data_IF_570170670104
#
_entry.id   IF_570170670104
#
_cell.length_a   1.000
_cell.length_b   1.000
_cell.length_c   1.000
_cell.angle_alpha   90.00
_cell.angle_beta   90.00
_cell.angle_gamma   90.00
#
_symmetry.space_group_name_H-M   'P 1'
#
loop_
_entity.id
_entity.type
_entity.pdbx_description
1 polymer ?
#
# COMPACT_ATOMS: atom_id res chain seq x y z
N UNK A 1 16.13 -44.64 35.69
CA UNK A 1 15.69 -43.52 34.49
C UNK A 1 14.79 -42.79 34.67
N UNK A 2 14.79 -41.33 34.69
CA UNK A 2 14.60 -40.17 35.11
C UNK A 2 13.99 -39.45 33.70
N UNK A 3 12.76 -39.73 33.37
CA UNK A 3 12.16 -39.16 32.17
C UNK A 3 11.91 -37.55 32.75
N UNK A 4 11.98 -36.70 32.32
CA UNK A 4 12.09 -35.28 32.86
C UNK A 4 10.69 -35.01 33.18
N UNK A 5 10.14 -34.27 34.05
CA UNK A 5 8.85 -33.10 34.19
C UNK A 5 9.21 -32.18 33.00
N UNK A 6 8.90 -32.27 31.90
CA UNK A 6 9.04 -31.34 30.74
C UNK A 6 7.94 -31.21 30.13
N UNK A 7 7.01 -32.53 30.08
CA UNK A 7 5.74 -32.02 29.88
C UNK A 7 4.64 -30.63 30.73
N UNK A 8 4.91 -30.56 32.20
CA UNK A 8 4.14 -30.10 31.97
C UNK A 8 4.51 -28.34 32.11
N UNK A 9 6.07 -27.79 31.63
CA UNK A 9 6.38 -26.77 31.19
C UNK A 9 5.89 -26.28 29.81
N UNK A 10 5.88 -27.48 28.81
CA UNK A 10 5.63 -27.56 27.58
C UNK A 10 3.84 -27.22 27.29
N UNK A 11 3.15 -28.03 28.27
CA UNK A 11 1.36 -27.85 27.76
C UNK A 11 1.46 -26.28 28.61
N UNK A 12 1.99 -25.63 29.74
CA UNK A 12 1.98 -24.47 29.89
C UNK A 12 1.82 -23.46 29.15
N UNK A 13 3.00 -23.61 28.05
CA UNK A 13 3.14 -22.93 27.05
C UNK A 13 2.33 -22.42 26.30
N UNK A 14 2.40 -24.12 25.84
CA UNK A 14 0.92 -24.21 24.89
C UNK A 14 -0.25 -23.51 24.86
N UNK A 15 -0.76 -23.57 26.34
CA UNK A 15 -2.02 -23.01 26.87
C UNK A 15 -1.66 -21.73 26.90
N UNK A 16 -0.67 -21.05 27.13
CA UNK A 16 -0.09 -19.44 26.90
C UNK A 16 -0.15 -19.16 25.76
N UNK A 17 0.23 -20.04 24.47
CA UNK A 17 0.30 -19.39 23.06
C UNK A 17 -0.78 -19.21 22.62
N UNK A 18 -1.60 -20.30 23.03
CA UNK A 18 -3.00 -20.64 22.25
C UNK A 18 -4.27 -19.21 23.05
N UNK A 19 -3.66 -18.51 24.26
CA UNK A 19 -4.80 -17.47 24.57
C UNK A 19 -4.25 -16.75 24.20
N UNK A 20 -3.02 -16.31 23.83
CA UNK A 20 -2.54 -15.00 23.63
C UNK A 20 -2.91 -14.48 21.71
N UNK A 21 -2.73 -15.87 20.82
CA UNK A 21 -3.24 -15.77 19.67
C UNK A 21 -4.76 -15.68 19.58
N UNK A 22 -5.94 -16.23 20.37
CA UNK A 22 -6.88 -15.72 20.21
C UNK A 22 -7.36 -14.23 20.93
N UNK A 23 -6.07 -14.32 21.59
CA UNK A 23 -6.47 -12.78 21.64
C UNK A 23 -6.75 -11.44 20.50
N UNK A 24 -4.95 -11.79 19.95
CA UNK A 24 -4.67 -11.09 18.40
C UNK A 24 -5.92 -11.56 17.74
N UNK A 25 -6.60 -12.17 17.32
CA UNK A 25 -7.03 -12.70 16.11
C UNK A 25 -8.64 -11.86 16.92
N UNK A 26 -9.66 -11.84 18.03
CA UNK A 26 -10.21 -10.78 18.80
C UNK A 26 -9.42 -9.48 18.29
N UNK A 27 -8.59 -9.57 18.89
CA UNK A 27 -8.21 -7.70 18.62
C UNK A 27 -8.24 -7.36 17.04
N UNK A 28 -7.67 -7.96 16.17
CA UNK A 28 -7.98 -7.77 14.71
C UNK A 28 -9.06 -7.72 14.22
N UNK A 29 -10.32 -8.37 14.30
CA UNK A 29 -11.48 -8.41 14.10
C UNK A 29 -11.97 -6.74 14.14
N UNK A 30 -11.88 -6.43 15.14
CA UNK A 30 -12.38 -4.74 15.32
C UNK A 30 -11.70 -3.57 14.79
N UNK A 31 -10.48 -3.61 13.87
CA UNK A 31 -10.84 -2.38 12.83
C UNK A 31 -10.30 -3.04 11.42
N UNK A 32 -10.91 -3.57 11.15
CA UNK A 32 -11.53 -3.30 9.41
C UNK A 32 -12.17 -2.12 8.99
N UNK A 33 -10.76 -0.67 9.10
CA UNK A 33 -12.11 0.33 8.67
C UNK A 33 -12.15 -0.01 7.25
N UNK A 34 -13.22 -0.13 7.05
CA UNK A 34 -13.98 -0.81 5.56
C UNK A 34 -13.59 1.22 4.69
N UNK A 35 -12.67 1.79 4.47
CA UNK A 35 -11.96 2.73 3.36
C UNK A 35 -12.88 2.78 2.34
N UNK A 36 -14.43 3.55 2.66
CA UNK A 36 -14.73 3.79 1.63
C UNK A 36 -14.14 4.68 0.04
N UNK A 37 -13.16 4.98 0.53
CA UNK A 37 -12.75 5.96 -0.66
C UNK A 37 -11.16 4.98 -1.69
N UNK A 38 -11.89 4.90 -2.85
CA UNK A 38 -10.60 4.20 -3.76
C UNK A 38 -9.28 4.81 -3.34
N UNK A 39 -8.09 4.29 -2.89
CA UNK A 39 -7.01 4.25 -2.77
C UNK A 39 -6.34 4.51 -4.21
N UNK A 40 -5.76 5.61 -4.55
CA UNK A 40 -4.95 5.88 -5.28
C UNK A 40 -3.30 5.31 -5.56
N UNK A 41 -2.79 5.11 -6.39
CA UNK A 41 -1.88 4.74 -6.41
C UNK A 41 -1.01 4.83 -7.40
N UNK A 42 0.04 5.42 -7.74
CA UNK A 42 1.25 6.17 -9.05
C UNK A 42 1.72 4.68 -9.73
N UNK A 43 1.15 4.63 -10.56
CA UNK A 43 1.39 3.85 -11.69
C UNK A 43 2.50 4.09 -13.02
N UNK A 44 3.64 2.96 -13.18
CA UNK A 44 4.57 3.46 -14.05
C UNK A 44 4.41 3.75 -15.63
N UNK A 45 4.11 4.72 -15.97
CA UNK A 45 4.13 4.69 -17.54
C UNK A 45 4.95 3.35 -18.47
N UNK A 46 3.88 2.50 -19.18
CA UNK A 46 4.68 1.83 -19.95
C UNK A 46 5.46 1.87 -21.11
N UNK A 47 6.57 1.81 -21.37
CA UNK A 47 6.79 1.81 -22.48
C UNK A 47 6.47 1.35 -24.16
N UNK A 48 6.86 1.77 -25.10
CA UNK A 48 6.71 1.13 -26.39
C UNK A 48 7.48 0.07 -26.53
N UNK A 49 7.16 -0.65 -27.20
CA UNK A 49 7.88 -1.99 -27.39
C UNK A 49 9.48 -2.34 -28.02
N UNK A 50 10.06 -0.70 -28.43
CA UNK A 50 11.25 -0.27 -28.62
C UNK A 50 12.03 0.04 -27.48
N UNK A 51 11.05 0.09 -26.44
CA UNK A 51 12.13 -0.17 -25.02
C UNK A 51 12.50 1.59 -24.73
N UNK A 52 11.80 2.39 -25.29
CA UNK A 52 11.38 3.78 -24.58
C UNK A 52 10.66 4.21 -23.36
N UNK A 53 11.34 4.63 -22.46
CA UNK A 53 10.19 5.22 -21.56
C UNK A 53 9.47 6.33 -22.06
N UNK A 54 8.17 5.71 -22.41
CA UNK A 54 7.32 7.42 -22.39
C UNK A 54 6.79 8.10 -21.67
N UNK A 55 7.10 9.61 -21.50
CA UNK A 55 6.92 10.55 -20.22
C UNK A 55 6.07 11.31 -20.83
N UNK A 56 4.84 11.70 -19.79
CA UNK A 56 3.65 12.34 -19.98
C UNK A 56 3.89 13.51 -19.58
N UNK A 57 3.60 15.15 -19.61
CA UNK A 57 3.16 16.10 -18.89
C UNK A 57 2.39 16.02 -17.84
N UNK A 58 3.10 16.48 -17.01
CA UNK A 58 2.39 16.26 -15.32
C UNK A 58 1.38 17.83 -15.44
N UNK A 59 -0.06 17.13 -15.11
CA UNK A 59 -1.33 17.83 -15.57
C UNK A 59 -1.35 19.11 -14.38
N UNK A 60 -0.50 19.37 -13.36
CA UNK A 60 -1.04 19.89 -12.35
C UNK A 60 0.62 21.03 -12.89
N UNK A 61 1.54 20.60 -13.34
CA UNK A 61 2.78 21.90 -13.49
C UNK A 61 2.33 22.79 -14.32
N UNK A 62 1.40 21.65 -15.80
CA UNK A 62 0.96 22.79 -16.92
C UNK A 62 0.09 23.64 -16.71
N UNK A 63 -1.09 23.03 -15.65
CA UNK A 63 -1.60 24.37 -15.07
C UNK A 63 -1.32 25.24 -14.50
N UNK A 64 0.04 25.23 -14.08
CA UNK A 64 0.70 26.28 -13.32
C UNK A 64 1.81 27.10 -14.49
N UNK A 65 2.11 26.18 -15.62
CA UNK A 65 2.79 27.27 -16.85
C UNK A 65 4.18 26.63 -16.70
N UNK A 66 4.38 25.57 -15.62
CA UNK A 66 5.67 24.71 -15.15
C UNK A 66 5.65 23.85 -16.08
N UNK A 67 6.36 23.33 -16.93
CA UNK A 67 6.95 21.84 -18.16
C UNK A 67 7.39 21.11 -17.53
N UNK A 68 6.73 19.82 -16.93
CA UNK A 68 7.28 18.52 -16.04
C UNK A 68 7.13 17.33 -16.95
N UNK A 69 8.17 16.94 -17.31
CA UNK A 69 7.67 15.21 -17.74
C UNK A 69 7.70 13.83 -17.02
N UNK A 70 6.53 13.14 -16.71
CA UNK A 70 6.50 12.42 -15.44
C UNK A 70 6.40 10.97 -15.74
N UNK A 71 7.09 9.96 -15.60
CA UNK A 71 6.57 8.53 -15.54
C UNK A 71 6.08 7.84 -15.12
N UNK A 72 5.02 8.91 -14.60
CA UNK A 72 4.00 8.16 -13.68
C UNK A 72 2.46 8.90 -13.77
N UNK A 73 1.45 7.68 -13.63
CA UNK A 73 -0.02 8.06 -14.08
C UNK A 73 -0.91 7.39 -12.62
N UNK A 74 -2.16 7.91 -12.60
CA UNK A 74 -2.86 7.48 -11.75
C UNK A 74 -3.76 6.10 -12.79
N UNK A 75 -3.66 5.29 -12.53
CA UNK A 75 -4.23 4.27 -13.71
C UNK A 75 -5.94 4.00 -12.75
N UNK A 76 -6.05 4.70 -11.66
CA UNK A 76 -7.66 4.47 -10.87
C UNK A 76 -8.57 5.81 -11.43
N UNK A 77 -8.11 6.49 -11.41
CA UNK A 77 -8.77 7.84 -12.48
C UNK A 77 -9.53 7.48 -13.70
N UNK A 78 -10.35 7.92 -13.85
CA UNK A 78 -10.94 7.76 -15.46
C UNK A 78 -10.03 8.37 -16.42
N UNK A 79 -9.60 9.62 -16.06
CA UNK A 79 -8.29 10.16 -17.00
C UNK A 79 -7.28 9.62 -17.38
N UNK A 80 -6.79 8.93 -16.45
CA UNK A 80 -5.26 8.73 -16.31
C UNK A 80 -4.54 9.28 -16.34
N UNK A 81 -4.63 10.20 -15.07
CA UNK A 81 -3.55 11.65 -15.39
C UNK A 81 -2.25 11.61 -14.70
N UNK A 82 -1.40 12.24 -15.65
CA UNK A 82 0.10 11.89 -15.19
C UNK A 82 0.39 12.95 -14.43
N UNK A 83 0.98 12.93 -13.27
CA UNK A 83 1.30 13.28 -12.25
C UNK A 83 2.90 13.53 -11.71
N UNK A 84 3.51 14.28 -11.09
CA UNK A 84 4.57 14.16 -10.22
C UNK A 84 4.23 13.41 -8.55
N UNK A 85 5.49 13.01 -8.56
CA UNK A 85 5.00 11.88 -7.44
C UNK A 85 5.02 12.91 -6.10
N UNK A 86 5.44 13.98 -6.22
CA UNK A 86 5.51 14.73 -5.02
C UNK A 86 5.44 16.31 -5.46
N UNK A 87 5.06 17.38 -5.45
CA UNK A 87 3.93 17.09 -4.74
C UNK A 87 2.24 17.39 -5.32
N UNK A 88 2.49 16.84 -6.42
CA UNK A 88 1.35 16.83 -7.28
C UNK A 88 0.50 15.64 -7.57
N UNK A 89 1.04 14.81 -7.25
CA UNK A 89 -0.26 13.10 -6.88
C UNK A 89 -1.32 13.12 -5.41
N UNK A 90 -0.20 13.78 -4.44
CA UNK A 90 -0.79 14.58 -3.48
C UNK A 90 -2.23 15.26 -3.11
N UNK A 91 -1.64 16.60 -4.13
CA UNK A 91 -2.40 17.34 -4.16
C UNK A 91 -3.58 17.22 -4.84
N UNK A 92 -2.93 16.43 -6.23
CA UNK A 92 -4.67 16.03 -7.40
C UNK A 92 -5.48 15.18 -6.52
N UNK A 93 -5.32 14.16 -5.68
CA UNK A 93 -6.02 13.06 -4.91
C UNK A 93 -6.39 13.67 -3.42
N UNK A 94 -6.33 15.04 -3.03
CA UNK A 94 -6.35 14.98 -1.55
C UNK A 94 -5.87 14.28 -0.55
N UNK A 95 -4.59 13.68 -0.57
CA UNK A 95 -4.05 13.09 0.95
C UNK A 95 -3.88 14.00 1.72
#
# INVERSE_FOLDING_TARGET
MHTFCLTGLVEFRESIMRKLMKTESLAKKKIIRKSTEKVHLPTYIKGDAKAKTKRRKCRLCLQNKIRKDVSFHCATCSDEPALCLEPCFRLYHKY
#
